data_IF_618702018186
#
_entry.id   IF_618702018186
#
_cell.length_a   1.000
_cell.length_b   1.000
_cell.length_c   1.000
_cell.angle_alpha   90.00
_cell.angle_beta   90.00
_cell.angle_gamma   90.00
#
_symmetry.space_group_name_H-M   'P 1'
#
loop_
_entity.id
_entity.type
_entity.pdbx_description
1 polymer ?
#
# COMPACT_ATOMS: atom_id res chain seq x y z
N UNK A 1 -30.59 3.76 -21.64
CA UNK A 1 -29.02 3.07 -21.06
C UNK A 1 -29.87 2.05 -20.77
N UNK A 2 -29.05 1.06 -20.37
CA UNK A 2 -29.49 -0.90 -19.77
C UNK A 2 -28.06 -0.68 -18.98
N UNK A 3 -28.38 -0.74 -17.86
CA UNK A 3 -27.23 -1.48 -16.69
C UNK A 3 -26.92 -3.25 -16.80
N UNK A 4 -26.16 -3.32 -17.51
CA UNK A 4 -26.07 -4.73 -17.31
C UNK A 4 -25.59 -5.31 -15.69
N UNK A 5 -24.62 -4.63 -15.66
CA UNK A 5 -24.22 -5.14 -13.87
C UNK A 5 -24.23 -3.96 -12.98
N UNK A 6 -23.95 -4.23 -11.70
CA UNK A 6 -24.37 -3.13 -10.47
C UNK A 6 -22.97 -3.97 -9.55
N UNK A 7 -22.24 -3.23 -8.69
CA UNK A 7 -20.81 -3.41 -7.69
C UNK A 7 -21.36 -2.57 -6.71
N UNK A 8 -21.89 -3.16 -5.05
CA UNK A 8 -21.83 -2.45 -4.04
C UNK A 8 -20.89 -3.01 -2.96
N UNK A 9 -21.02 -2.06 -2.02
CA UNK A 9 -20.72 -2.52 -0.55
C UNK A 9 -21.71 -4.26 -0.26
N UNK A 10 -21.09 -4.75 0.86
CA UNK A 10 -21.78 -5.76 1.54
C UNK A 10 -22.42 -4.85 2.43
N UNK A 11 -23.54 -4.39 2.29
CA UNK A 11 -24.55 -4.08 2.78
C UNK A 11 -25.88 -4.88 2.80
N UNK A 12 -26.22 -5.31 3.82
CA UNK A 12 -27.83 -6.43 3.78
C UNK A 12 -29.03 -5.72 3.52
N UNK A 13 -29.34 -4.77 3.66
CA UNK A 13 -30.41 -4.12 2.80
C UNK A 13 -30.25 -3.72 1.41
N UNK A 14 -28.89 -3.67 0.84
CA UNK A 14 -28.73 -3.04 -0.45
C UNK A 14 -28.68 -4.42 -1.29
N UNK A 15 -28.22 -5.97 -0.67
CA UNK A 15 -28.14 -7.01 -1.45
C UNK A 15 -29.35 -7.78 -1.22
N UNK A 16 -30.17 -7.34 -0.01
CA UNK A 16 -31.91 -7.40 -0.34
C UNK A 16 -32.42 -7.30 -1.37
N UNK A 17 -32.35 -6.13 -1.45
CA UNK A 17 -33.30 -5.19 -2.50
C UNK A 17 -32.73 -5.96 -4.05
N UNK A 18 -31.64 -5.80 -4.24
CA UNK A 18 -31.04 -6.36 -5.39
C UNK A 18 -31.31 -7.81 -5.94
N UNK A 19 -31.68 -8.61 -4.79
CA UNK A 19 -32.13 -9.88 -5.02
C UNK A 19 -33.50 -10.05 -5.46
N UNK A 20 -34.29 -9.24 -4.28
CA UNK A 20 -35.45 -9.59 -4.60
C UNK A 20 -36.55 -8.00 -5.07
N UNK A 21 -36.48 -6.90 -4.78
CA UNK A 21 -37.50 -5.57 -5.63
C UNK A 21 -36.70 -5.27 -6.61
N UNK A 22 -35.05 -5.64 -7.40
CA UNK A 22 -34.49 -5.17 -8.10
C UNK A 22 -35.07 -6.05 -9.66
N UNK A 23 -35.27 -7.24 -8.70
CA UNK A 23 -35.60 -8.41 -10.18
C UNK A 23 -36.88 -8.05 -10.51
N UNK A 24 -38.08 -8.26 -9.72
CA UNK A 24 -38.96 -7.91 -9.58
C UNK A 24 -39.25 -6.42 -10.79
N UNK A 25 -38.82 -5.45 -10.34
CA UNK A 25 -38.21 -4.19 -10.88
C UNK A 25 -38.45 -3.80 -12.50
N UNK A 26 -37.01 -5.09 -12.75
CA UNK A 26 -36.70 -5.25 -14.02
C UNK A 26 -37.65 -5.89 -15.05
N UNK A 27 -38.11 -6.55 -14.32
CA UNK A 27 -39.45 -8.21 -14.70
C UNK A 27 -40.58 -7.12 -15.60
N UNK A 28 -41.24 -6.03 -14.86
CA UNK A 28 -42.33 -5.07 -14.47
C UNK A 28 -41.84 -3.87 -15.99
N UNK A 29 -40.86 -4.07 -16.48
CA UNK A 29 -39.81 -2.89 -17.02
C UNK A 29 -39.78 -3.76 -18.31
N UNK A 30 -39.64 -5.27 -18.14
CA UNK A 30 -39.17 -5.77 -19.62
C UNK A 30 -37.97 -5.69 -20.10
N UNK A 31 -36.65 -5.23 -18.68
CA UNK A 31 -35.38 -5.29 -18.89
C UNK A 31 -34.65 -6.16 -18.09
N UNK A 32 -33.43 -6.61 -18.72
CA UNK A 32 -32.83 -8.08 -18.49
C UNK A 32 -32.55 -7.29 -16.52
N UNK A 33 -32.37 -8.57 -15.93
CA UNK A 33 -32.29 -8.32 -14.15
C UNK A 33 -30.56 -7.87 -14.37
N UNK A 34 -30.50 -6.82 -13.62
CA UNK A 34 -29.26 -6.45 -13.24
C UNK A 34 -28.34 -7.54 -12.35
N UNK A 35 -27.24 -7.84 -12.87
CA UNK A 35 -26.14 -8.48 -12.19
C UNK A 35 -25.57 -7.87 -11.30
N UNK A 36 -25.73 -8.31 -9.93
CA UNK A 36 -25.19 -8.04 -8.63
C UNK A 36 -23.71 -8.38 -8.30
N UNK A 37 -22.50 -7.60 -7.81
CA UNK A 37 -21.33 -7.96 -7.70
C UNK A 37 -21.22 -6.80 -6.60
N UNK A 38 -20.21 -7.74 -5.39
CA UNK A 38 -19.83 -6.93 -4.44
C UNK A 38 -18.34 -6.27 -4.91
N UNK A 39 -17.67 -5.29 -3.86
CA UNK A 39 -17.05 -4.58 -4.37
C UNK A 39 -15.64 -5.20 -3.46
N UNK A 40 -14.73 -6.09 -4.27
CA UNK A 40 -13.85 -6.53 -4.53
C UNK A 40 -12.83 -5.68 -3.06
N UNK A 41 -12.41 -4.46 -3.44
CA UNK A 41 -11.27 -3.39 -2.86
C UNK A 41 -11.92 -3.85 -1.38
N UNK A 42 -12.90 -4.23 -0.75
CA UNK A 42 -12.92 -4.46 0.85
C UNK A 42 -11.91 -5.66 1.46
N UNK A 43 -11.78 -6.89 0.48
CA UNK A 43 -11.01 -7.78 0.51
C UNK A 43 -9.76 -7.94 0.63
N UNK A 44 -9.36 -6.80 -0.90
CA UNK A 44 -8.06 -6.05 -0.73
C UNK A 44 -7.38 -5.38 0.40
N UNK A 45 -8.30 -4.36 0.82
CA UNK A 45 -7.65 -3.98 2.04
C UNK A 45 -7.44 -4.77 2.95
N UNK A 46 -8.69 -5.74 3.42
CA UNK A 46 -8.58 -6.49 4.01
C UNK A 46 -7.37 -7.30 4.25
N UNK A 47 -6.92 -7.88 3.15
CA UNK A 47 -5.47 -8.55 3.14
C UNK A 47 -4.45 -7.88 2.95
N UNK A 48 -4.18 -6.45 2.63
CA UNK A 48 -3.33 -5.65 2.83
C UNK A 48 -3.42 -5.18 4.58
N UNK A 49 -4.34 -4.67 5.57
CA UNK A 49 -4.02 -4.84 6.58
C UNK A 49 -3.82 -6.00 7.77
N UNK A 50 -3.98 -7.18 6.74
CA UNK A 50 -3.41 -8.39 7.34
C UNK A 50 -2.01 -8.81 7.18
N UNK A 51 -1.68 -8.26 6.03
CA UNK A 51 0.00 -8.39 5.77
C UNK A 51 0.72 -7.25 6.26
N UNK A 52 0.13 -6.09 6.88
CA UNK A 52 0.84 -4.85 7.59
C UNK A 52 0.95 -5.00 8.78
N UNK A 53 0.10 -6.21 9.77
CA UNK A 53 -0.01 -6.50 10.99
C UNK A 53 1.35 -7.36 11.00
N UNK A 54 1.10 -8.37 10.20
CA UNK A 54 2.44 -9.60 10.04
C UNK A 54 3.48 -9.06 10.13
N UNK A 55 3.88 -7.77 8.55
CA UNK A 55 5.56 -7.13 9.03
C UNK A 55 5.52 -6.27 9.98
N UNK A 56 4.76 -6.34 10.92
CA UNK A 56 5.39 -5.25 12.12
C UNK A 56 5.77 -6.21 13.29
N UNK A 57 5.37 -8.37 13.04
CA UNK A 57 6.11 -9.20 13.57
C UNK A 57 7.82 -8.98 13.81
N UNK A 58 8.37 -9.37 15.10
CA UNK A 58 9.69 -9.72 14.80
C UNK A 58 10.20 -10.96 14.05
N UNK A 59 11.02 -10.50 12.82
CA UNK A 59 11.42 -11.58 11.96
C UNK A 59 10.65 -11.50 10.47
N UNK A 60 9.17 -10.84 10.70
CA UNK A 60 8.36 -10.95 9.85
C UNK A 60 8.67 -9.78 8.73
N UNK A 61 9.30 -9.03 8.78
CA UNK A 61 9.32 -7.50 8.15
C UNK A 61 9.62 -7.34 6.63
N UNK A 62 10.22 -8.68 5.83
CA UNK A 62 10.17 -9.27 4.53
C UNK A 62 8.54 -9.32 4.09
N UNK A 63 7.53 -9.48 4.54
CA UNK A 63 6.27 -9.67 4.30
C UNK A 63 5.64 -8.32 3.85
N UNK A 64 6.33 -6.97 4.57
CA UNK A 64 6.00 -5.91 4.30
C UNK A 64 6.63 -5.38 3.13
N UNK A 65 7.22 -6.04 2.34
CA UNK A 65 8.24 -5.93 1.06
C UNK A 65 6.93 -6.71 -0.41
N UNK A 66 6.54 -7.59 -0.01
CA UNK A 66 5.47 -8.38 -0.63
C UNK A 66 4.46 -8.10 -0.49
N UNK A 67 3.67 -7.28 0.37
CA UNK A 67 2.33 -6.28 0.42
C UNK A 67 1.59 -6.09 -0.85
N UNK A 68 2.44 -4.88 -1.62
CA UNK A 68 1.91 -4.57 -2.48
C UNK A 68 1.60 -5.42 -3.73
N UNK A 69 2.65 -6.23 -3.99
CA UNK A 69 2.46 -7.34 -5.13
C UNK A 69 1.81 -8.38 -4.65
N UNK A 70 1.18 -9.08 -3.35
CA UNK A 70 0.26 -9.38 -2.97
C UNK A 70 -0.96 -8.71 -3.25
N UNK A 71 -1.60 -7.67 -2.99
CA UNK A 71 -2.53 -7.06 -2.88
C UNK A 71 -2.91 -6.97 -4.97
N UNK A 72 -1.89 -6.58 -5.67
CA UNK A 72 -2.13 -6.70 -7.13
C UNK A 72 -2.63 -7.65 -7.73
N UNK A 73 -1.67 -8.73 -6.81
CA UNK A 73 -1.71 -10.34 -7.64
C UNK A 73 -3.32 -11.07 -7.32
N UNK A 74 -3.88 -10.47 -6.16
CA UNK A 74 -5.08 -10.44 -5.95
C UNK A 74 -6.09 -9.87 -6.88
N UNK A 75 -6.16 -8.82 -7.11
CA UNK A 75 -6.74 -7.91 -8.10
C UNK A 75 -6.54 -8.95 -9.77
N UNK A 76 -5.15 -9.33 -10.09
CA UNK A 76 -5.60 -9.97 -11.30
C UNK A 76 -5.72 -11.39 -11.16
N UNK A 77 -5.58 -11.83 -9.99
CA UNK A 77 -6.13 -13.40 -9.83
C UNK A 77 -7.93 -13.26 -9.93
N UNK A 78 -8.86 -11.98 -9.93
CA UNK A 78 -9.91 -11.82 -9.48
C UNK A 78 -10.62 -11.13 -10.65
N UNK A 79 -9.68 -10.29 -11.33
CA UNK A 79 -10.20 -9.93 -13.00
C UNK A 79 -10.07 -10.37 -14.11
N UNK A 80 -8.68 -11.56 -13.93
CA UNK A 80 -8.50 -12.13 -15.08
C UNK A 80 -9.53 -13.31 -15.62
N UNK A 81 -9.98 -13.68 -14.53
CA UNK A 81 -10.97 -14.98 -14.19
C UNK A 81 -12.72 -14.37 -14.68
N UNK A 82 -13.16 -15.39 -15.04
CA UNK A 82 -15.26 -15.56 -15.62
C UNK A 82 -15.20 -15.66 -14.21
N UNK A 83 -16.49 -14.91 -13.80
CA UNK A 83 -17.36 -14.22 -13.04
C UNK A 83 -17.41 -15.59 -11.71
N UNK A 84 -17.95 -16.47 -12.10
CA UNK A 84 -18.31 -17.72 -11.68
C UNK A 84 -17.41 -18.69 -11.36
N UNK A 85 -15.89 -18.93 -11.46
CA UNK A 85 -15.24 -19.12 -11.27
C UNK A 85 -14.34 -19.04 -10.19
N UNK A 86 -14.84 -19.36 -8.86
CA UNK A 86 -14.26 -19.06 -7.71
C UNK A 86 -13.33 -19.82 -7.36
N UNK A 87 -12.45 -20.94 -8.45
CA UNK A 87 -11.99 -21.83 -7.53
C UNK A 87 -10.37 -21.35 -8.04
N UNK A 88 -10.76 -21.09 -9.37
CA UNK A 88 -9.44 -20.77 -10.46
C UNK A 88 -9.06 -19.33 -9.63
N UNK A 89 -9.93 -17.88 -9.16
CA UNK A 89 -9.64 -17.20 -8.71
C UNK A 89 -8.45 -17.53 -7.34
N UNK A 90 -9.29 -18.39 -6.57
CA UNK A 90 -8.25 -19.25 -5.48
C UNK A 90 -6.97 -19.56 -5.95
N UNK A 91 -6.91 -20.37 -6.79
CA UNK A 91 -6.11 -21.12 -7.27
C UNK A 91 -4.74 -20.18 -7.89
N UNK A 92 -5.35 -18.97 -8.66
CA UNK A 92 -4.43 -18.24 -9.31
C UNK A 92 -3.82 -17.64 -8.15
N UNK A 93 -4.40 -17.25 -7.05
CA UNK A 93 -4.21 -16.39 -5.84
C UNK A 93 -2.98 -17.06 -5.14
N UNK A 94 -3.51 -18.87 -4.94
CA UNK A 94 -2.26 -19.36 -3.96
C UNK A 94 -1.32 -19.32 -4.82
N UNK A 95 -1.34 -19.17 -6.29
CA UNK A 95 0.47 -19.29 -7.31
C UNK A 95 0.95 -18.42 -6.79
N UNK A 96 0.73 -17.05 -5.87
CA UNK A 96 1.48 -15.80 -5.32
C UNK A 96 2.67 -16.46 -4.46
N UNK A 97 2.23 -17.52 -3.35
CA UNK A 97 3.11 -18.17 -2.72
C UNK A 97 4.35 -18.83 -3.66
N UNK A 98 4.14 -19.15 -4.55
CA UNK A 98 4.97 -19.66 -5.30
C UNK A 98 6.12 -19.02 -6.69
N UNK A 99 5.30 -18.18 -6.97
CA UNK A 99 5.74 -16.39 -7.31
C UNK A 99 6.84 -15.71 -6.28
N UNK A 100 6.44 -15.85 -5.31
CA UNK A 100 7.88 -15.43 -3.79
C UNK A 100 8.74 -16.39 -4.15
N UNK A 101 8.96 -17.38 -4.25
CA UNK A 101 9.99 -18.35 -3.59
C UNK A 101 10.90 -18.46 -5.52
N UNK A 102 10.06 -17.53 -6.43
CA UNK A 102 10.39 -18.03 -8.16
C UNK A 102 10.52 -19.60 -8.78
N UNK A 103 9.45 -19.99 -8.14
CA UNK A 103 8.77 -21.01 -9.13
C UNK A 103 7.50 -20.81 -9.97
N UNK A 104 7.60 -20.66 -10.60
CA UNK A 104 6.14 -20.53 -12.12
C UNK A 104 5.81 -21.53 -13.18
N UNK A 105 6.35 -22.90 -12.81
CA UNK A 105 5.66 -24.06 -13.27
C UNK A 105 5.62 -25.25 -12.13
N UNK A 106 4.54 -26.45 -12.47
CA UNK A 106 4.76 -27.36 -11.60
C UNK A 106 3.83 -26.70 -10.61
N UNK A 107 2.82 -25.98 -10.39
CA UNK A 107 2.63 -25.56 -9.18
C UNK A 107 1.58 -26.86 -8.67
N UNK A 108 1.02 -26.84 -7.59
CA UNK A 108 0.44 -27.83 -6.54
C UNK A 108 -1.10 -27.50 -7.06
N UNK A 109 -1.77 -26.84 -7.44
CA UNK A 109 -2.88 -26.64 -7.96
C UNK A 109 -3.23 -26.68 -9.04
N UNK A 110 -3.73 -27.77 -9.71
CA UNK A 110 -4.27 -28.20 -11.29
C UNK A 110 -4.84 -27.48 -12.16
N UNK A 111 -5.74 -26.71 -11.45
CA UNK A 111 -6.63 -25.42 -11.69
C UNK A 111 -5.65 -24.71 -12.42
N UNK A 112 -4.82 -23.76 -11.91
CA UNK A 112 -3.71 -23.06 -12.17
C UNK A 112 -2.36 -23.46 -12.51
N UNK A 113 -1.54 -24.44 -12.92
CA UNK A 113 -0.46 -25.30 -12.70
C UNK A 113 0.99 -24.41 -13.12
N UNK A 114 0.96 -23.26 -14.19
CA UNK A 114 1.76 -22.45 -14.58
C UNK A 114 1.40 -21.26 -14.71
N UNK A 115 2.45 -20.26 -14.28
CA UNK A 115 1.75 -18.88 -14.25
C UNK A 115 1.46 -18.09 -16.20
N UNK A 116 0.62 -17.22 -15.60
CA UNK A 116 0.28 -16.44 -16.83
C UNK A 116 0.86 -15.18 -17.13
N UNK A 117 2.00 -15.46 -17.37
CA UNK A 117 3.04 -14.26 -18.33
C UNK A 117 3.91 -15.25 -18.63
N UNK A 118 4.40 -13.96 -20.21
CA UNK A 118 5.55 -14.77 -20.61
C UNK A 118 6.75 -14.70 -19.90
N UNK A 119 8.48 -14.89 -20.79
CA UNK A 119 9.37 -14.71 -20.03
C UNK A 119 9.52 -13.47 -19.49
N UNK A 120 10.14 -13.43 -18.02
CA UNK A 120 10.01 -11.70 -17.16
C UNK A 120 11.56 -11.45 -17.98
N UNK A 121 11.80 -10.98 -18.66
CA UNK A 121 13.07 -9.79 -19.19
C UNK A 121 13.30 -8.83 -18.29
N UNK A 122 12.89 -8.31 -17.53
CA UNK A 122 12.70 -7.50 -16.58
C UNK A 122 13.09 -7.81 -15.09
N UNK A 123 14.00 -7.60 -14.66
CA UNK A 123 14.18 -8.17 -13.27
C UNK A 123 13.73 -6.91 -12.43
N UNK A 124 13.13 -6.82 -11.06
CA UNK A 124 12.76 -5.61 -10.89
C UNK A 124 13.73 -5.28 -9.58
N UNK A 125 14.49 -4.11 -10.60
CA UNK A 125 15.21 -3.10 -10.39
C UNK A 125 14.73 -2.72 -8.95
N UNK A 126 15.83 -2.34 -8.03
CA UNK A 126 15.94 -2.29 -6.86
C UNK A 126 16.85 -1.48 -6.47
N UNK A 127 17.99 -1.78 -6.89
CA UNK A 127 19.53 -1.25 -6.23
C UNK A 127 19.64 -0.33 -7.52
N UNK A 128 19.50 -0.94 -9.22
CA UNK A 128 19.79 0.16 -10.33
C UNK A 128 18.63 1.30 -10.67
N UNK A 129 17.76 0.80 -10.19
CA UNK A 129 16.15 1.97 -10.24
C UNK A 129 17.37 3.20 -8.54
N UNK A 130 17.72 2.89 -8.28
CA UNK A 130 17.83 4.36 -7.15
C UNK A 130 19.11 4.68 -7.98
N UNK A 131 20.18 3.80 -8.16
CA UNK A 131 21.08 4.57 -9.27
C UNK A 131 21.17 5.51 -9.92
N UNK A 132 19.89 4.71 -10.75
CA UNK A 132 18.96 5.60 -12.02
C UNK A 132 18.46 6.67 -11.94
N UNK A 133 18.07 6.52 -10.16
CA UNK A 133 16.49 7.30 -9.99
C UNK A 133 18.22 8.74 -9.39
N UNK A 134 19.41 8.66 -9.29
CA UNK A 134 19.77 9.28 -8.55
C UNK A 134 20.93 10.31 -9.35
N UNK A 135 21.37 9.24 -10.77
CA UNK A 135 22.37 9.45 -11.86
C UNK A 135 21.06 10.77 -12.59
N UNK A 136 19.87 10.79 -12.66
CA UNK A 136 18.92 11.71 -13.30
C UNK A 136 18.73 12.83 -12.80
N UNK A 137 19.21 12.70 -11.49
CA UNK A 137 18.32 14.00 -10.54
C UNK A 137 19.66 14.83 -10.66
N UNK A 138 20.84 14.49 -11.64
CA UNK A 138 22.06 14.70 -11.90
C UNK A 138 21.83 15.78 -13.54
N UNK A 139 20.64 15.06 -14.15
CA UNK A 139 20.84 15.20 -15.51
C UNK A 139 20.99 17.00 -16.28
N UNK A 140 21.91 17.21 -16.64
CA UNK A 140 22.12 18.31 -17.37
C UNK A 140 20.58 19.13 -17.86
N UNK A 141 20.84 20.04 -18.58
CA UNK A 141 19.96 20.85 -19.50
C UNK A 141 20.41 20.61 -20.81
N UNK A 142 19.90 20.71 -21.38
CA UNK A 142 19.72 20.01 -23.13
C UNK A 142 20.51 21.20 -23.51
N UNK A 143 21.66 21.65 -24.73
CA UNK A 143 21.69 22.14 -25.11
C UNK A 143 21.31 22.38 -26.76
N UNK A 144 21.27 23.30 -27.05
CA UNK A 144 21.24 23.60 -28.41
C UNK A 144 22.35 23.70 -29.35
N UNK A 145 22.47 23.50 -30.63
CA UNK A 145 24.05 23.82 -31.56
C UNK A 145 24.67 24.55 -31.32
N UNK A 146 24.18 25.88 -30.55
CA UNK A 146 24.83 26.86 -29.95
C UNK A 146 25.45 26.51 -28.79
N UNK A 147 25.32 25.77 -28.22
CA UNK A 147 25.20 25.93 -26.64
C UNK A 147 24.36 26.12 -25.26
N UNK A 148 22.84 26.78 -25.58
CA UNK A 148 22.04 27.27 -25.28
C UNK A 148 21.25 26.37 -24.73
N UNK A 149 20.80 26.81 -23.47
CA UNK A 149 19.56 26.06 -23.04
C UNK A 149 18.69 25.59 -23.26
N UNK A 150 17.80 24.48 -24.09
CA UNK A 150 16.55 24.65 -24.78
C UNK A 150 15.27 24.66 -23.16
N UNK A 151 14.83 25.67 -23.88
CA UNK A 151 13.78 25.98 -22.70
C UNK A 151 11.94 25.53 -23.54
N UNK A 152 11.45 25.16 -22.05
CA UNK A 152 9.74 24.22 -22.48
C UNK A 152 9.08 25.35 -21.51
N UNK A 153 7.86 26.28 -22.37
CA UNK A 153 6.86 26.89 -21.58
C UNK A 153 5.67 25.80 -21.15
N UNK A 154 5.02 25.37 -20.19
CA UNK A 154 4.42 24.88 -19.74
C UNK A 154 3.68 26.10 -18.87
N UNK A 155 1.45 25.81 -19.58
CA UNK A 155 1.01 26.83 -18.58
C UNK A 155 0.31 26.09 -17.76
N UNK A 156 1.00 25.90 -16.12
CA UNK A 156 -0.16 25.02 -15.14
C UNK A 156 -1.50 25.26 -15.16
N UNK A 157 -2.66 24.89 -15.17
CA UNK A 157 -3.82 25.27 -14.65
C UNK A 157 -4.23 25.88 -13.68
N UNK A 158 -3.58 25.87 -12.70
CA UNK A 158 -3.69 26.68 -11.09
C UNK A 158 -3.26 27.97 -11.40
N UNK A 159 -2.76 28.44 -12.49
CA UNK A 159 -1.88 29.82 -12.39
C UNK A 159 -2.80 31.08 -13.24
N UNK A 160 -3.83 30.04 -14.17
CA UNK A 160 -4.81 31.05 -14.73
C UNK A 160 -4.37 31.85 -15.49
N UNK A 161 -3.72 30.68 -16.24
CA UNK A 161 -2.76 31.45 -17.80
C UNK A 161 -1.18 32.13 -17.69
N UNK A 162 -0.65 31.84 -16.39
CA UNK A 162 0.69 32.41 -16.01
C UNK A 162 1.59 31.29 -16.70
N UNK A 163 2.71 31.13 -17.36
CA UNK A 163 3.55 30.14 -18.42
C UNK A 163 4.68 30.12 -17.38
N UNK A 164 5.19 28.75 -16.51
CA UNK A 164 6.47 28.23 -16.12
C UNK A 164 6.94 28.08 -17.31
N UNK A 165 8.01 28.79 -17.54
CA UNK A 165 9.56 28.27 -18.43
C UNK A 165 10.38 27.50 -17.46
N UNK A 166 10.62 26.14 -18.21
CA UNK A 166 11.70 25.13 -17.25
C UNK A 166 12.50 24.80 -18.67
N UNK A 167 13.94 24.63 -17.98
CA UNK A 167 14.97 24.19 -18.68
C UNK A 167 14.76 22.43 -19.08
N UNK A 168 15.10 22.09 -20.55
CA UNK A 168 14.57 20.90 -20.67
C UNK A 168 15.81 20.20 -20.57
N UNK A 169 15.63 18.95 -19.52
CA UNK A 169 16.56 17.77 -19.59
C UNK A 169 17.14 16.89 -20.90
N UNK A 170 18.58 16.71 -20.62
CA UNK A 170 18.60 15.94 -21.92
C UNK A 170 18.33 14.34 -21.91
N UNK A 171 18.21 13.74 -22.84
CA UNK A 171 17.25 12.61 -23.17
C UNK A 171 18.05 11.35 -22.15
N UNK A 172 17.20 10.42 -21.23
CA UNK A 172 17.62 9.29 -21.17
C UNK A 172 18.69 8.64 -21.67
N UNK A 173 19.69 7.99 -21.38
CA UNK A 173 20.70 6.96 -21.97
C UNK A 173 20.47 5.64 -20.68
N UNK A 174 20.53 4.75 -21.72
CA UNK A 174 20.35 3.78 -20.62
C UNK A 174 21.44 2.65 -20.99
N UNK A 175 22.51 3.20 -21.85
CA UNK A 175 23.35 2.03 -22.15
C UNK A 175 24.09 1.72 -21.43
N UNK A 176 24.46 2.44 -20.05
CA UNK A 176 25.56 1.70 -18.91
C UNK A 176 24.49 0.64 -18.42
N UNK A 177 23.40 0.24 -18.51
CA UNK A 177 22.79 -0.08 -17.35
C UNK A 177 23.33 -2.56 -17.95
N UNK A 178 24.03 -1.97 -19.21
CA UNK A 178 24.36 -3.30 -19.81
C UNK A 178 25.84 -3.34 -19.44
N UNK A 179 26.41 -3.13 -19.30
CA UNK A 179 27.46 -2.71 -18.43
C UNK A 179 27.61 -3.14 -16.88
N UNK A 180 26.48 -2.88 -16.06
CA UNK A 180 26.39 -2.77 -14.98
C UNK A 180 26.17 -4.42 -15.06
N UNK A 181 25.11 -4.71 -15.83
CA UNK A 181 25.02 -6.12 -15.34
C UNK A 181 25.89 -6.74 -15.98
N UNK A 182 26.54 -6.99 -16.69
CA UNK A 182 27.97 -7.85 -16.99
C UNK A 182 28.91 -7.69 -15.93
N UNK A 183 29.41 -6.79 -16.02
CA UNK A 183 30.35 -6.59 -14.29
C UNK A 183 29.50 -7.17 -13.40
N UNK A 184 28.16 -7.31 -12.58
CA UNK A 184 27.81 -7.86 -11.63
C UNK A 184 28.04 -9.53 -12.55
N UNK A 185 27.94 -9.68 -13.55
CA UNK A 185 27.29 -11.24 -13.82
C UNK A 185 29.18 -11.51 -14.14
N UNK A 186 30.10 -11.04 -14.50
CA UNK A 186 31.45 -11.31 -14.87
C UNK A 186 32.32 -11.02 -13.88
N UNK A 187 32.01 -10.56 -12.83
CA UNK A 187 32.95 -9.94 -11.53
C UNK A 187 33.60 -11.80 -10.61
N UNK A 188 34.70 -11.79 -10.47
CA UNK A 188 34.73 -12.97 -9.72
C UNK A 188 34.84 -13.00 -8.44
N UNK A 189 33.90 -13.88 -7.83
CA UNK A 189 33.54 -13.89 -6.23
C UNK A 189 34.83 -13.65 -5.08
N UNK A 190 36.22 -13.70 -5.69
CA UNK A 190 37.10 -13.52 -4.29
C UNK A 190 37.59 -11.28 -4.64
N UNK A 191 36.92 -10.97 -5.43
CA UNK A 191 37.33 -9.29 -5.52
C UNK A 191 35.96 -8.57 -4.88
N UNK A 192 34.90 -9.90 -5.33
CA UNK A 192 33.33 -9.29 -4.00
C UNK A 192 33.59 -9.10 -2.93
N UNK A 193 34.30 -10.13 -2.42
CA UNK A 193 35.10 -10.37 -0.97
C UNK A 193 35.68 -9.22 -0.11
N UNK A 194 36.78 -8.85 -1.40
CA UNK A 194 37.72 -7.72 -0.45
C UNK A 194 37.15 -6.34 -0.86
N UNK A 195 36.40 -6.32 -1.56
CA UNK A 195 35.66 -4.77 -1.88
C UNK A 195 34.59 -4.93 -0.91
N UNK A 196 33.61 -6.07 -0.08
CA UNK A 196 33.17 -5.87 0.64
C UNK A 196 33.86 -5.89 1.79
N UNK A 197 34.79 -6.46 2.48
CA UNK A 197 35.81 -5.96 3.54
C UNK A 197 36.05 -4.32 3.77
N UNK A 198 36.32 -3.96 2.35
CA UNK A 198 36.58 -2.95 2.46
C UNK A 198 35.63 -1.57 2.64
N UNK A 199 33.86 -1.88 1.87
CA UNK A 199 33.59 -0.99 1.96
C UNK A 199 32.85 -1.21 3.67
N UNK A 200 32.96 -2.19 4.42
CA UNK A 200 32.30 -2.20 5.54
C UNK A 200 33.55 -1.54 6.75
N UNK A 201 34.73 -1.19 6.23
CA UNK A 201 35.47 -0.47 6.77
C UNK A 201 35.62 1.40 6.65
N UNK A 202 35.15 1.61 5.40
CA UNK A 202 34.14 2.77 5.27
C UNK A 202 32.75 2.79 5.89
N UNK A 203 32.04 2.08 6.23
CA UNK A 203 30.76 2.47 6.47
C UNK A 203 30.87 3.02 8.37
N UNK A 204 30.63 4.25 8.55
CA UNK A 204 30.61 4.72 9.67
C UNK A 204 29.67 3.98 10.79
N UNK A 205 30.27 4.56 12.06
CA UNK A 205 29.98 3.55 12.74
C UNK A 205 28.19 4.09 12.90
N UNK A 206 27.03 3.10 13.32
CA UNK A 206 25.78 3.77 13.52
C UNK A 206 25.53 4.90 14.41
N UNK A 207 24.86 6.02 13.79
CA UNK A 207 24.88 7.17 14.14
C UNK A 207 24.61 7.49 15.83
N UNK A 208 23.73 6.51 16.34
CA UNK A 208 23.64 6.91 17.73
C UNK A 208 25.10 6.29 18.55
N UNK A 209 25.89 5.75 17.77
CA UNK A 209 27.48 5.26 18.80
C UNK A 209 28.31 6.49 18.58
N UNK A 210 27.80 7.57 17.72
CA UNK A 210 29.00 8.55 17.18
C UNK A 210 28.54 9.71 18.47
N UNK A 211 27.28 9.04 19.14
CA UNK A 211 26.82 10.53 19.48
C UNK A 211 27.60 10.72 20.92
N UNK A 212 28.55 11.54 21.59
CA UNK A 212 28.97 11.74 22.68
C UNK A 212 28.12 11.83 23.61
N UNK A 213 27.59 13.30 23.61
CA UNK A 213 26.42 13.38 24.52
C UNK A 213 25.54 12.53 24.37
N UNK A 214 25.21 11.37 24.93
CA UNK A 214 24.06 10.55 25.01
C UNK A 214 23.12 10.78 26.66
N UNK A 215 22.02 11.30 26.44
CA UNK A 215 21.26 11.64 27.98
C UNK A 215 21.08 9.89 28.20
N UNK A 216 21.46 10.13 29.82
CA UNK A 216 21.39 8.62 30.64
C UNK A 216 19.83 8.04 30.51
N UNK A 217 19.92 7.08 30.68
CA UNK A 217 19.00 5.81 30.45
C UNK A 217 17.80 6.72 32.24
N UNK A 218 18.20 6.71 33.19
CA UNK A 218 17.78 7.58 34.24
C UNK A 218 16.94 8.69 33.54
N UNK A 219 17.54 9.81 32.98
CA UNK A 219 16.86 11.16 32.71
C UNK A 219 15.70 10.92 31.60
N UNK A 220 16.17 9.69 30.63
CA UNK A 220 15.43 9.41 29.41
C UNK A 220 14.11 9.38 30.08
N UNK A 221 13.58 7.65 31.30
CA UNK A 221 12.71 7.47 31.91
C UNK A 221 12.35 8.59 32.37
N UNK A 222 12.53 9.34 33.22
CA UNK A 222 12.28 10.77 33.80
C UNK A 222 11.34 11.71 33.04
N UNK A 223 11.97 11.77 31.78
CA UNK A 223 11.36 12.57 30.24
C UNK A 223 10.13 12.20 30.00
N UNK A 224 10.16 10.33 30.11
CA UNK A 224 8.90 9.64 29.70
C UNK A 224 8.23 10.15 30.44
N UNK A 225 8.22 9.60 31.99
CA UNK A 225 7.17 9.58 32.81
C UNK A 225 6.38 11.55 32.91
N UNK A 226 7.44 12.51 32.93
CA UNK A 226 6.69 13.67 32.87
C UNK A 226 5.73 13.94 31.41
N UNK A 227 6.09 13.38 30.19
CA UNK A 227 5.62 13.78 29.09
C UNK A 227 4.31 13.07 29.21
N UNK A 228 4.19 11.90 30.17
CA UNK A 228 3.13 11.05 30.21
C UNK A 228 1.96 11.81 31.14
N UNK A 229 2.73 12.47 32.19
CA UNK A 229 1.78 13.10 33.31
C UNK A 229 1.13 14.37 32.48
N UNK A 230 1.47 14.99 31.55
CA UNK A 230 1.30 16.08 31.06
C UNK A 230 -0.15 15.85 30.24
N UNK A 231 -0.50 16.95 30.93
CA UNK A 231 -2.44 16.81 30.04
C UNK A 231 -2.04 18.05 28.77
N UNK A 232 -2.86 17.47 27.61
CA UNK A 232 -2.90 18.19 26.55
C UNK A 232 -3.77 18.63 26.75
N UNK A 233 -3.51 19.98 26.88
CA UNK A 233 -4.53 21.43 26.42
C UNK A 233 -4.90 21.30 25.11
N UNK A 234 -6.26 21.08 24.51
CA UNK A 234 -6.91 21.38 23.20
C UNK A 234 -6.71 22.55 22.77
N UNK A 235 -5.47 22.64 21.47
CA UNK A 235 -5.04 23.96 21.34
C UNK A 235 -7.16 24.93 21.04
N UNK A 236 -7.05 25.98 21.17
CA UNK A 236 -8.57 26.68 21.09
C UNK A 236 -8.63 26.98 19.46
N UNK A 237 -9.92 26.58 18.79
CA UNK A 237 -10.23 26.30 17.53
C UNK A 237 -9.62 28.07 16.78
N UNK A 238 -9.00 27.40 15.73
CA UNK A 238 -8.57 28.83 15.12
C UNK A 238 -9.69 29.57 14.53
N UNK A 239 -10.56 29.36 14.71
CA UNK A 239 -11.70 30.16 14.46
C UNK A 239 -12.74 30.87 15.07
N UNK A 240 -12.70 32.20 15.27
CA UNK A 240 -13.61 32.77 15.89
C UNK A 240 -15.36 32.20 16.09
N UNK A 241 -15.63 32.36 16.86
CA UNK A 241 -17.32 32.24 17.36
C UNK A 241 -18.08 32.52 15.92
N UNK A 242 -18.52 33.17 15.59
CA UNK A 242 -18.89 33.74 14.19
C UNK A 242 -19.64 32.52 13.50
N UNK A 243 -18.32 32.00 12.68
CA UNK A 243 -18.48 30.86 11.81
C UNK A 243 -19.46 29.57 12.42
N UNK A 244 -19.44 29.69 14.11
CA UNK A 244 -20.16 28.29 14.60
C UNK A 244 -21.32 28.87 14.57
N UNK A 245 -22.69 28.17 13.78
CA UNK A 245 -24.65 28.02 13.51
C UNK A 245 -24.20 27.15 14.69
N UNK A 246 -24.79 27.61 16.05
CA UNK A 246 -25.64 26.64 16.46
C UNK A 246 -26.37 25.53 16.24
N UNK A 247 -26.23 24.21 15.89
CA UNK A 247 -26.61 23.07 15.95
C UNK A 247 -26.90 22.71 17.10
N UNK A 248 -28.84 23.22 17.24
CA UNK A 248 -29.34 22.74 18.85
C UNK A 248 -29.17 21.23 18.81
N UNK A 249 -28.65 20.90 20.07
CA UNK A 249 -28.40 19.88 20.83
C UNK A 249 -28.16 18.61 20.17
N UNK A 250 -26.64 18.64 20.38
CA UNK A 250 -25.44 17.49 20.66
C UNK A 250 -26.16 16.93 21.84
N UNK A 251 -27.12 15.95 21.75
CA UNK A 251 -27.32 14.61 22.86
C UNK A 251 -26.17 13.88 22.79
N UNK A 252 -25.00 13.80 23.91
CA UNK A 252 -23.85 12.95 24.15
C UNK A 252 -25.09 12.30 24.83
N UNK A 253 -25.10 11.06 24.05
CA UNK A 253 -25.31 9.74 24.41
C UNK A 253 -24.27 9.18 24.78
N UNK A 254 -24.62 9.31 26.25
CA UNK A 254 -23.64 8.43 27.32
C UNK A 254 -23.53 6.86 26.74
N UNK A 255 -22.03 6.84 26.20
CA UNK A 255 -22.13 5.06 25.94
C UNK A 255 -22.87 4.32 27.07
N UNK A 256 -23.76 3.49 26.49
CA UNK A 256 -24.32 2.32 27.55
C UNK A 256 -22.91 0.95 28.17
N UNK A 257 -22.88 1.03 29.25
CA UNK A 257 -22.04 0.08 30.02
C UNK A 257 -22.08 -1.09 28.79
N UNK A 258 -21.05 -2.56 28.61
CA UNK A 258 -21.48 -3.11 27.77
C UNK A 258 -21.92 -4.48 28.88
N UNK A 259 -23.41 -4.91 28.72
CA UNK A 259 -23.77 -6.03 29.47
C UNK A 259 -23.32 -7.38 28.92
N UNK A 260 -23.06 -8.46 29.10
CA UNK A 260 -23.21 -9.68 29.02
C UNK A 260 -24.23 -10.26 28.35
N UNK A 261 -23.70 -10.62 26.79
CA UNK A 261 -25.65 -10.55 26.03
C UNK A 261 -26.03 -12.56 26.89
N UNK A 262 -25.73 -13.12 27.40
CA UNK A 262 -26.06 -14.41 27.98
C UNK A 262 -27.11 -14.09 29.61
N UNK A 263 -26.85 -13.53 30.65
CA UNK A 263 -27.15 -13.02 32.17
C UNK A 263 -27.57 -11.41 31.67
N UNK A 264 -27.21 -10.64 30.73
CA UNK A 264 -27.84 -9.42 31.45
C UNK A 264 -27.05 -7.85 31.87
N UNK A 265 -26.16 -8.69 32.84
CA UNK A 265 -25.46 -7.93 33.76
C UNK A 265 -23.88 -7.21 32.77
N UNK A 266 -23.75 -5.91 33.50
CA UNK A 266 -22.26 -5.08 33.14
C UNK A 266 -21.63 -6.23 33.12
N UNK A 267 -20.54 -6.05 32.19
CA UNK A 267 -19.33 -7.01 31.79
C UNK A 267 -17.92 -6.57 32.56
N UNK A 268 -18.33 -5.55 33.79
CA UNK A 268 -17.09 -4.91 34.64
C UNK A 268 -17.52 -5.82 35.90
N UNK A 269 -16.14 -7.13 36.12
CA UNK A 269 -16.53 -7.74 36.99
C UNK A 269 -17.00 -9.44 36.89
N UNK A 270 -17.20 -9.59 35.88
CA UNK A 270 -17.60 -10.42 35.05
C UNK A 270 -16.31 -11.75 35.23
N UNK A 271 -16.51 -12.37 35.99
CA UNK A 271 -15.20 -13.89 35.53
C UNK A 271 -15.55 -14.61 34.48
N UNK A 272 -14.54 -15.28 33.78
CA UNK A 272 -14.50 -15.97 32.58
C UNK A 272 -14.57 -16.86 32.91
N UNK A 273 -15.81 -17.41 32.23
CA UNK A 273 -16.70 -19.07 32.50
C UNK A 273 -17.94 -19.24 33.36
N UNK A 274 -18.32 -17.92 34.10
CA UNK A 274 -19.22 -17.45 35.02
C UNK A 274 -20.65 -17.76 34.20
N UNK A 275 -20.66 -17.76 33.07
CA UNK A 275 -22.06 -17.94 32.54
C UNK A 275 -21.58 -18.93 30.88
N UNK A 276 -21.76 -20.47 31.17
CA UNK A 276 -21.75 -20.99 30.73
C UNK A 276 -23.03 -21.01 28.88
#
# INVERSE_FOLDING_TARGET
MIIKSFISDRHTSIAKWMREDCVAKCNDLGKPVVQHFFDIWHIAKKIQKVLTKLSKEKGCEIIGRWRKACVRHFYWAVTSTQEHLGEVKLAKFHAFLSHVINKHSNLPNRLFNACAHGEIVTPRVTILAALHFNYNLKSGSKTDNEGRPVLYVTYPKFKEGEATVREAKVSINYDYVVDIYDTLTTSPKEELKSLAEDLKEEVPAPLHTMLVEKESKEEAITKYRQRKEKETVICPPTCTEEELHPTTERTVRARRAPHCKKCGKPLRGHKKGQCG
#
